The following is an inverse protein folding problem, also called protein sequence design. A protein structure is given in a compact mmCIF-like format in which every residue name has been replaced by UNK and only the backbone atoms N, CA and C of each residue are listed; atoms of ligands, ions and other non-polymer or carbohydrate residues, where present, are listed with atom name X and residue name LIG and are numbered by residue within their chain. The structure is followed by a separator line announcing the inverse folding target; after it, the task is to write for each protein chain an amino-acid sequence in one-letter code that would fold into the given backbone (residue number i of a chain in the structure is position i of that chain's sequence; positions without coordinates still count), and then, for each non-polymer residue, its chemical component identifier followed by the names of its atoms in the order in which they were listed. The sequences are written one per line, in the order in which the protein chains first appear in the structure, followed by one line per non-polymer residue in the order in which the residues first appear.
data_IF_317173243147
#
_entry.id   IF_317173243147
#
_cell.length_a   1.000
_cell.length_b   1.000
_cell.length_c   1.000
_cell.angle_alpha   90.00
_cell.angle_beta   90.00
_cell.angle_gamma   90.00
#
_symmetry.space_group_name_H-M   'P 1'
#
loop_
_entity.id
_entity.type
_entity.pdbx_description
1 polymer ?
#
# COMPACT_ATOMS: atom_id res chain seq x y z
N UNK A 1 2.42 22.85 -7.79
CA UNK A 1 3.10 21.86 -7.16
C UNK A 1 2.67 20.50 -7.15
N UNK A 2 2.75 19.65 -7.37
CA UNK A 2 2.50 18.30 -7.36
C UNK A 2 3.17 17.60 -6.11
N UNK A 3 2.31 17.33 -4.93
CA UNK A 3 2.97 16.89 -3.79
C UNK A 3 3.68 15.80 -3.84
N UNK A 4 4.48 15.08 -3.17
CA UNK A 4 5.51 14.05 -2.88
C UNK A 4 4.61 12.64 -2.28
N UNK A 5 5.14 12.09 -2.75
CA UNK A 5 4.50 10.46 -2.62
C UNK A 5 4.32 10.56 -0.88
N UNK A 6 5.07 10.80 0.17
CA UNK A 6 5.01 10.93 1.48
C UNK A 6 4.00 12.25 2.01
N UNK A 7 4.28 13.01 1.60
CA UNK A 7 3.08 14.25 1.61
C UNK A 7 1.99 13.62 1.88
N UNK A 8 1.36 12.76 0.55
CA UNK A 8 -0.01 12.46 -0.11
C UNK A 8 0.41 11.58 1.09
N UNK A 9 0.97 10.71 1.77
CA UNK A 9 0.28 9.60 2.42
C UNK A 9 0.17 10.44 3.90
N UNK A 10 1.07 11.08 4.03
CA UNK A 10 1.11 11.81 5.32
C UNK A 10 -0.40 13.09 5.60
N UNK A 11 -1.06 13.22 3.96
CA UNK A 11 -2.24 13.68 4.31
C UNK A 11 -3.31 12.72 4.28
N UNK A 12 -2.96 11.70 3.29
CA UNK A 12 -4.33 10.52 3.81
C UNK A 12 -3.89 10.22 5.15
N UNK A 13 -3.48 9.64 5.73
CA UNK A 13 -3.54 9.36 7.36
C UNK A 13 -3.62 10.30 8.13
N UNK A 14 -3.75 11.60 7.97
CA UNK A 14 -4.44 12.74 8.78
C UNK A 14 -5.87 12.99 8.23
N UNK A 15 -6.30 12.93 6.95
CA UNK A 15 -7.49 12.27 7.27
C UNK A 15 -8.01 11.44 7.17
N UNK A 16 -7.63 10.09 7.58
CA UNK A 16 -7.91 8.70 7.62
C UNK A 16 -8.61 8.33 6.29
N UNK A 17 -7.97 8.57 5.62
CA UNK A 17 -8.63 8.02 4.07
C UNK A 17 -7.81 6.79 3.73
N UNK A 18 -8.24 5.71 4.11
CA UNK A 18 -8.39 4.62 3.91
C UNK A 18 -7.99 4.17 2.75
N UNK A 19 -9.13 4.90 1.24
CA UNK A 19 -9.02 4.10 0.11
C UNK A 19 -7.45 5.01 -0.86
N UNK A 20 -6.78 6.07 -0.32
CA UNK A 20 -6.11 6.83 -0.53
C UNK A 20 -5.06 5.98 -0.22
N UNK A 21 -5.13 5.57 1.03
CA UNK A 21 -3.41 4.86 1.84
C UNK A 21 -3.75 3.77 0.57
N UNK A 22 -4.72 2.90 0.98
CA UNK A 22 -4.10 1.48 -0.34
C UNK A 22 -3.57 1.86 -1.40
N UNK A 23 -4.04 3.15 -2.25
CA UNK A 23 -3.58 3.34 -3.87
C UNK A 23 -2.25 4.22 -3.85
N UNK A 24 -1.79 5.09 -2.65
CA UNK A 24 -0.48 5.47 -2.70
C UNK A 24 0.46 4.50 -1.78
N UNK A 25 -0.16 3.60 -0.79
CA UNK A 25 1.26 2.58 -0.33
C UNK A 25 1.38 1.58 -2.02
N UNK A 26 0.04 1.26 -2.46
CA UNK A 26 0.56 0.24 -3.77
C UNK A 26 1.19 0.80 -4.48
N UNK A 27 1.18 2.50 -5.17
CA UNK A 27 1.78 3.16 -5.74
C UNK A 27 3.21 3.19 -5.81
N UNK A 28 3.67 2.89 -3.84
CA UNK A 28 5.10 3.29 -3.42
C UNK A 28 5.64 2.07 -3.85
N UNK A 29 4.92 0.92 -3.43
CA UNK A 29 5.21 -0.49 -3.75
C UNK A 29 5.66 -0.62 -5.18
N UNK A 30 5.38 -0.09 -6.33
CA UNK A 30 5.11 -0.53 -7.45
C UNK A 30 6.59 0.64 -8.15
N UNK A 31 6.86 1.55 -7.87
CA UNK A 31 7.95 2.36 -8.32
C UNK A 31 9.02 1.96 -7.57
N UNK A 32 9.59 1.33 -6.18
CA UNK A 32 9.97 0.75 -5.44
C UNK A 32 11.03 -0.44 -6.39
N UNK A 33 12.67 -0.16 -6.09
CA UNK A 33 13.52 -1.30 -6.95
C UNK A 33 14.05 -2.21 -6.15
N UNK A 34 13.70 -1.85 -4.44
CA UNK A 34 14.04 -3.41 -3.47
C UNK A 34 12.57 -3.82 -3.27
N UNK A 35 13.02 -4.99 -2.84
CA UNK A 35 11.51 -6.18 -3.60
C UNK A 35 11.46 -6.26 -1.57
N UNK A 36 12.19 -5.95 -0.88
CA UNK A 36 11.59 -5.81 1.10
C UNK A 36 11.18 -4.29 1.41
N UNK A 37 11.18 -3.43 0.76
CA UNK A 37 10.79 -2.17 0.95
C UNK A 37 9.24 -1.82 -0.24
N UNK A 38 9.03 -2.82 -1.51
CA UNK A 38 8.42 -3.14 -1.97
C UNK A 38 7.32 -4.07 -1.32
N UNK A 39 7.85 -4.63 -0.87
CA UNK A 39 6.63 -5.71 0.30
C UNK A 39 6.56 -5.11 1.54
N UNK A 40 7.42 -4.64 1.89
CA UNK A 40 7.09 -3.82 3.73
C UNK A 40 6.08 -2.14 2.79
N UNK A 41 5.78 -1.39 1.67
CA UNK A 41 4.91 -0.85 1.49
C UNK A 41 3.48 -1.75 1.04
N UNK A 42 3.09 -2.61 0.44
CA UNK A 42 2.30 -3.81 0.13
C UNK A 42 1.52 -4.08 0.88
N UNK A 43 2.34 -4.64 1.98
CA UNK A 43 2.04 -4.41 3.42
C UNK A 43 1.06 -4.01 4.37
N UNK A 44 1.34 -2.46 4.18
CA UNK A 44 0.56 -1.37 4.71
C UNK A 44 -0.88 -1.32 3.80
N UNK A 45 -0.30 -1.27 2.53
CA UNK A 45 -1.71 -1.32 1.16
C UNK A 45 -3.08 -2.76 1.92
N UNK A 46 -2.62 -3.59 1.79
CA UNK A 46 -3.32 -5.26 2.27
C UNK A 46 -3.67 -4.55 3.88
N UNK A 47 -3.31 -4.21 4.69
CA UNK A 47 -3.68 -3.91 5.91
C UNK A 47 -4.73 -2.95 5.95
N UNK A 48 -4.50 -1.66 5.06
CA UNK A 48 -5.63 -0.77 5.24
C UNK A 48 -6.91 -1.70 4.06
N UNK A 49 -6.76 -1.90 3.51
CA UNK A 49 -7.16 -2.81 2.05
C UNK A 49 -8.20 -3.89 3.43
N UNK A 50 -8.02 -4.39 4.40
CA UNK A 50 -8.56 -6.01 5.10
C UNK A 50 -9.72 -4.20 6.03
N UNK A 51 -9.09 -3.54 6.77
CA UNK A 51 -9.62 -2.24 7.22
C UNK A 51 -10.68 -1.95 6.94
N UNK A 52 -10.82 -1.47 5.07
CA UNK A 52 -11.76 -1.20 4.69
C UNK A 52 -12.47 -1.63 4.26
N UNK A 53 -12.28 -3.20 4.11
CA UNK A 53 -13.09 -4.31 3.46
C UNK A 53 -13.05 -3.92 1.88
N UNK A 54 -12.00 -3.53 1.61
CA UNK A 54 -11.88 -2.94 0.14
C UNK A 54 -11.43 -4.45 -0.37
N UNK A 55 -11.54 -4.76 -1.70
CA UNK A 55 -11.74 -5.67 -2.46
C UNK A 55 -10.05 -5.86 -3.30
N UNK A 56 -9.22 -4.97 -3.10
CA UNK A 56 -7.96 -4.74 -3.53
C UNK A 56 -6.95 -6.05 -2.42
N UNK A 57 -7.54 -5.90 -1.35
CA UNK A 57 -7.20 -7.32 -0.29
C UNK A 57 -6.90 -8.16 -0.84
N UNK A 58 -7.57 -9.21 -1.79
CA UNK A 58 -6.94 -10.17 -2.56
C UNK A 58 -5.84 -9.98 -3.30
N UNK A 59 -6.28 -8.62 -4.06
CA UNK A 59 -5.22 -8.85 -5.11
C UNK A 59 -3.39 -8.29 -4.39
N UNK A 60 -3.53 -7.33 -3.49
CA UNK A 60 -2.12 -7.44 -2.88
C UNK A 60 -2.04 -8.55 -1.55
N UNK A 61 -2.39 -9.16 -1.34
CA UNK A 61 -2.18 -10.42 -0.73
C UNK A 61 -1.58 -11.55 -1.62
N UNK A 62 -2.25 -11.72 -3.01
CA UNK A 62 -1.45 -12.57 -4.02
C UNK A 62 -0.03 -12.00 -4.29
N UNK A 63 0.13 -10.18 -4.16
CA UNK A 63 1.18 -9.94 -5.02
C UNK A 63 2.04 -10.08 -3.66
N UNK A 64 1.86 -10.41 -2.07
CA UNK A 64 3.29 -10.68 -1.26
C UNK A 64 3.12 -12.27 -1.06
N UNK A 65 2.43 -13.25 -1.63
CA UNK A 65 2.65 -14.52 -1.55
C UNK A 65 3.40 -15.03 -2.63
N UNK A 66 3.19 -13.93 -3.56
CA UNK A 66 4.25 -14.18 -5.02
C UNK A 66 5.62 -13.87 -4.19
N UNK A 67 5.86 -13.27 -3.11
CA UNK A 67 7.32 -12.92 -3.05
C UNK A 67 7.65 -13.57 -1.15
N UNK A 68 6.70 -14.58 -1.48
CA UNK A 68 7.17 -15.39 -0.49
C UNK A 68 7.49 -14.20 1.57
N UNK A 69 5.66 -13.29 1.63
CA UNK A 69 6.35 -12.43 2.65
C UNK A 69 4.46 -13.29 2.95
N UNK A 70 3.84 -13.63 2.64
CA UNK A 70 2.81 -13.80 3.55
C UNK A 70 2.83 -15.78 3.00
N UNK A 71 1.65 -16.26 3.77
CA UNK A 71 1.78 -18.06 3.47
C UNK A 71 0.33 -18.14 3.28
#
# INVERSE_FOLDING_TARGET
MVASLDAQLLAAHDGDDRFALIRLYTQAADITNDIDAACFFLTYAYIFALEAGAPEAATLHARLKAHGREE
#
